data_IF_027304182919
#
_entry.id   IF_027304182919
#
_cell.length_a   1.000
_cell.length_b   1.000
_cell.length_c   1.000
_cell.angle_alpha   90.00
_cell.angle_beta   90.00
_cell.angle_gamma   90.00
#
_symmetry.space_group_name_H-M   'P 1'
#
loop_
_entity.id
_entity.type
_entity.pdbx_description
1 polymer ?
#
# COMPACT_ATOMS: atom_id res chain seq x y z
N UNK A 1 31.84 1.93 -15.75
CA UNK A 1 31.05 2.59 -14.76
C UNK A 1 31.41 1.04 -13.69
N UNK A 2 31.92 1.10 -12.33
CA UNK A 2 31.88 -0.50 -11.68
C UNK A 2 30.75 -0.26 -11.24
N UNK A 3 30.44 -1.80 -10.56
CA UNK A 3 29.18 -2.10 -9.82
C UNK A 3 29.19 -1.09 -8.96
N UNK A 4 30.25 -1.38 -7.86
CA UNK A 4 30.48 -0.24 -6.50
C UNK A 4 30.07 0.83 -6.70
N UNK A 5 30.52 1.73 -8.27
CA UNK A 5 30.20 2.82 -7.75
C UNK A 5 28.72 3.29 -8.41
N UNK A 6 27.94 2.31 -8.96
CA UNK A 6 27.01 2.35 -8.78
C UNK A 6 25.80 1.96 -7.86
N UNK A 7 26.39 0.99 -7.14
CA UNK A 7 25.42 0.95 -6.08
C UNK A 7 25.74 2.56 -5.01
N UNK A 8 26.88 2.76 -4.95
CA UNK A 8 27.01 3.97 -4.41
C UNK A 8 26.48 5.50 -4.21
N UNK A 9 26.05 5.56 -5.72
CA UNK A 9 25.39 6.74 -6.71
C UNK A 9 23.82 6.07 -6.29
N UNK A 10 23.30 5.16 -6.32
CA UNK A 10 22.07 4.94 -5.95
C UNK A 10 21.95 4.88 -4.42
N UNK A 11 23.26 4.84 -3.46
CA UNK A 11 22.88 5.32 -2.11
C UNK A 11 22.66 6.44 -1.55
N UNK A 12 23.31 7.69 -2.64
CA UNK A 12 23.45 8.73 -2.66
C UNK A 12 22.08 9.68 -3.02
N UNK A 13 21.29 9.17 -3.82
CA UNK A 13 20.33 9.29 -4.86
C UNK A 13 19.08 8.85 -3.90
N UNK A 14 19.39 7.60 -3.04
CA UNK A 14 17.95 7.20 -1.66
C UNK A 14 17.24 6.13 -2.65
N UNK A 15 17.92 5.69 -3.58
CA UNK A 15 17.47 4.29 -4.97
C UNK A 15 17.58 3.14 -4.00
N UNK A 16 16.45 3.28 -2.76
CA UNK A 16 16.84 1.97 -2.18
C UNK A 16 16.28 0.52 -2.68
N UNK A 17 15.32 0.60 -3.54
CA UNK A 17 14.86 -0.19 -3.91
C UNK A 17 15.38 -1.15 -5.65
N UNK A 18 15.69 0.00 -5.76
CA UNK A 18 17.05 0.30 -7.17
C UNK A 18 18.37 -0.89 -6.47
N UNK A 19 18.63 -0.29 -5.60
CA UNK A 19 19.90 -0.80 -4.98
C UNK A 19 19.70 -2.47 -4.80
N UNK A 20 18.85 -2.49 -3.65
CA UNK A 20 18.70 -3.81 -3.49
C UNK A 20 18.17 -4.91 -5.03
N UNK A 21 17.29 -4.67 -5.79
CA UNK A 21 17.24 -5.15 -6.66
C UNK A 21 18.15 -5.68 -7.56
N UNK A 22 19.20 -4.87 -7.77
CA UNK A 22 20.50 -4.45 -8.33
C UNK A 22 21.15 -6.06 -9.28
N UNK A 23 21.38 -6.43 -8.47
CA UNK A 23 22.40 -7.97 -8.84
C UNK A 23 21.29 -8.91 -9.69
N UNK A 24 20.19 -8.88 -8.71
CA UNK A 24 19.27 -10.24 -9.87
C UNK A 24 18.57 -9.63 -11.01
N UNK A 25 18.38 -8.10 -10.91
CA UNK A 25 17.64 -7.68 -12.27
C UNK A 25 19.15 -7.68 -13.45
N UNK A 26 20.51 -7.08 -13.10
CA UNK A 26 21.76 -7.58 -13.81
C UNK A 26 21.71 -9.14 -14.39
N UNK A 27 21.67 -9.91 -13.45
CA UNK A 27 22.12 -11.24 -13.45
C UNK A 27 20.45 -11.88 -15.03
N UNK A 28 19.32 -11.10 -14.23
CA UNK A 28 18.30 -11.43 -15.31
C UNK A 28 18.50 -11.05 -17.14
N UNK A 29 18.92 -9.45 -16.90
CA UNK A 29 19.05 -9.03 -17.69
C UNK A 29 20.26 -9.52 -19.13
N UNK A 30 21.15 -9.89 -18.33
CA UNK A 30 22.50 -10.73 -18.72
C UNK A 30 21.89 -12.23 -19.41
N UNK A 31 21.35 -12.84 -18.56
CA UNK A 31 20.91 -14.41 -18.64
C UNK A 31 20.08 -14.45 -20.11
N UNK A 32 19.12 -13.11 -20.10
CA UNK A 32 18.07 -13.15 -21.17
C UNK A 32 17.55 -12.30 -22.24
N UNK A 33 19.46 -11.53 -22.15
CA UNK A 33 19.50 -10.47 -23.47
C UNK A 33 18.23 -9.13 -23.29
N UNK A 34 18.38 -8.89 -22.26
CA UNK A 34 17.28 -7.67 -21.68
C UNK A 34 17.75 -6.55 -22.44
N UNK A 35 17.41 -5.75 -23.76
CA UNK A 35 18.13 -4.51 -24.14
C UNK A 35 17.66 -3.29 -23.13
N UNK A 36 18.91 -2.40 -23.02
CA UNK A 36 18.97 -1.72 -22.13
C UNK A 36 17.55 -0.40 -21.06
N UNK A 37 16.63 -0.33 -21.84
CA UNK A 37 15.34 0.12 -21.58
C UNK A 37 14.55 -0.70 -20.86
N UNK A 38 14.16 -1.96 -21.10
CA UNK A 38 14.14 -2.85 -20.51
C UNK A 38 14.36 -2.87 -19.11
N UNK A 39 16.13 -3.31 -18.75
CA UNK A 39 16.69 -3.01 -17.51
C UNK A 39 16.59 -2.20 -16.75
N UNK A 40 16.42 -0.85 -17.13
CA UNK A 40 16.19 0.35 -16.58
C UNK A 40 14.85 0.50 -16.15
N UNK A 41 13.89 0.05 -16.69
CA UNK A 41 12.66 -0.83 -16.36
C UNK A 41 12.32 -0.80 -14.96
N UNK A 42 12.98 -2.16 -15.14
CA UNK A 42 12.97 -2.99 -14.01
C UNK A 42 13.25 -2.39 -13.07
N UNK A 43 14.68 -1.89 -12.98
CA UNK A 43 15.45 -1.01 -11.82
C UNK A 43 14.32 0.22 -11.57
N UNK A 44 13.94 0.93 -11.97
CA UNK A 44 13.07 1.74 -11.86
C UNK A 44 11.17 1.35 -11.07
N UNK A 45 10.85 -0.02 -11.64
CA UNK A 45 9.90 -1.00 -11.09
C UNK A 45 10.04 -1.36 -9.95
N UNK A 46 11.43 -1.45 -9.39
CA UNK A 46 11.93 -1.94 -8.07
C UNK A 46 11.99 -0.72 -6.94
N UNK A 47 12.29 0.31 -7.89
CA UNK A 47 12.52 1.63 -6.68
C UNK A 47 10.74 2.07 -6.75
N UNK A 48 9.92 2.47 -7.57
CA UNK A 48 8.57 2.60 -7.50
C UNK A 48 7.82 2.09 -6.09
N UNK A 49 8.19 0.64 -6.19
CA UNK A 49 7.46 -0.32 -5.28
C UNK A 49 8.19 -0.36 -4.03
N UNK A 50 9.04 0.02 -3.59
CA UNK A 50 10.04 -0.04 -2.66
C UNK A 50 9.58 1.35 -2.05
N UNK A 51 9.70 2.72 -2.67
CA UNK A 51 9.24 3.83 -2.50
C UNK A 51 7.76 3.52 -1.78
N UNK A 52 6.78 3.24 -2.63
CA UNK A 52 5.45 2.94 -1.92
C UNK A 52 5.01 1.95 -0.76
N UNK A 53 5.55 0.61 -1.15
CA UNK A 53 5.69 -0.19 0.00
C UNK A 53 6.09 0.65 2.00
N UNK A 54 7.22 1.68 1.88
CA UNK A 54 7.74 2.43 2.40
C UNK A 54 6.44 3.50 2.81
N UNK A 55 5.90 4.00 2.02
CA UNK A 55 5.05 5.30 2.40
C UNK A 55 3.80 4.48 2.74
N UNK A 56 3.14 3.23 2.49
CA UNK A 56 2.28 2.97 3.03
C UNK A 56 2.70 2.26 4.30
N UNK A 57 3.48 1.65 4.80
CA UNK A 57 3.99 1.64 5.89
C UNK A 57 3.47 2.64 7.27
N UNK A 58 4.42 3.83 6.60
CA UNK A 58 4.63 5.11 7.27
C UNK A 58 2.80 5.19 7.54
N UNK A 59 2.47 5.42 6.87
CA UNK A 59 0.97 6.08 6.51
C UNK A 59 0.01 4.97 7.91
N UNK A 60 0.00 3.81 7.69
CA UNK A 60 -0.69 3.11 8.34
C UNK A 60 0.02 3.15 10.34
N UNK A 61 1.72 3.31 9.98
CA UNK A 61 2.24 3.79 11.76
C UNK A 61 1.13 5.32 12.10
N UNK A 62 1.23 6.17 11.29
CA UNK A 62 0.76 7.50 12.08
C UNK A 62 -1.02 7.22 11.66
N UNK A 63 -1.80 6.39 10.93
CA UNK A 63 -3.01 6.31 11.18
C UNK A 63 -3.59 5.93 12.51
N UNK A 64 -2.54 5.07 13.51
CA UNK A 64 -3.09 4.91 14.82
C UNK A 64 -4.57 3.63 15.12
N UNK A 65 -4.51 3.10 14.41
CA UNK A 65 -5.72 2.57 13.79
C UNK A 65 -5.73 1.60 15.22
N UNK A 66 -6.80 1.32 15.70
CA UNK A 66 -6.52 0.81 17.05
C UNK A 66 -5.98 -1.18 16.95
N UNK A 67 -6.73 -1.53 15.81
CA UNK A 67 -6.84 -2.81 15.76
C UNK A 67 -6.43 -3.47 14.08
N UNK A 68 -5.68 -4.32 13.77
CA UNK A 68 -5.32 -4.98 12.55
C UNK A 68 -6.30 -5.56 11.54
N UNK A 69 -7.49 -4.82 11.65
CA UNK A 69 -8.55 -6.03 10.84
C UNK A 69 -8.63 -5.33 9.67
N UNK A 70 -8.72 -6.29 8.55
CA UNK A 70 -8.78 -6.07 7.12
C UNK A 70 -10.37 -6.82 6.80
N UNK A 71 -10.61 -6.08 5.46
CA UNK A 71 -12.28 -6.00 5.28
C UNK A 71 -12.18 -7.87 4.64
N UNK A 72 -11.24 -8.12 4.37
CA UNK A 72 -11.12 -10.15 4.55
C UNK A 72 -11.61 -10.84 5.58
N UNK A 73 -11.10 -10.22 7.07
CA UNK A 73 -11.56 -10.74 8.09
C UNK A 73 -12.88 -10.36 8.77
N UNK A 74 -13.49 -9.78 7.70
CA UNK A 74 -15.00 -9.39 8.55
C UNK A 74 -16.10 -10.26 8.37
N UNK A 75 -16.84 -10.68 9.69
CA UNK A 75 -17.51 -11.33 9.55
C UNK A 75 -19.05 -10.66 9.25
N UNK A 76 -19.32 -11.28 8.11
CA UNK A 76 -20.69 -10.17 7.50
C UNK A 76 -21.54 -11.05 7.91
N UNK A 77 -21.59 -12.23 8.24
CA UNK A 77 -23.03 -13.24 8.91
C UNK A 77 -23.01 -12.51 10.10
N UNK A 78 -22.39 -12.65 10.89
CA UNK A 78 -22.74 -11.62 12.57
C UNK A 78 -22.99 -10.42 12.15
N UNK A 79 -22.59 -9.22 10.90
CA UNK A 79 -23.03 -7.62 11.07
C UNK A 79 -24.20 -7.83 10.27
N UNK A 80 -24.80 -7.21 10.59
CA UNK A 80 -26.04 -6.33 9.47
C UNK A 80 -25.50 -5.47 8.88
N UNK A 81 -24.93 -5.73 7.86
CA UNK A 81 -23.93 -4.95 7.15
C UNK A 81 -24.07 -5.32 5.45
N UNK A 82 -23.88 -4.29 4.60
CA UNK A 82 -24.04 -4.58 3.36
C UNK A 82 -22.92 -4.95 2.99
N UNK A 83 -22.39 -5.98 2.44
CA UNK A 83 -20.87 -6.82 2.28
C UNK A 83 -20.66 -6.12 1.28
N UNK A 84 -21.11 -5.69 -0.12
CA UNK A 84 -21.17 -4.95 -1.31
C UNK A 84 -20.63 -3.58 -1.55
N UNK A 85 -21.52 -3.05 -0.22
CA UNK A 85 -21.25 -1.31 0.12
C UNK A 85 -19.66 -1.79 0.93
N UNK A 86 -19.72 -2.20 1.81
CA UNK A 86 -18.79 -2.21 2.57
C UNK A 86 -17.17 -2.34 1.47
N UNK A 87 -17.15 -3.22 0.81
CA UNK A 87 -15.88 -3.71 -0.73
C UNK A 87 -15.86 -2.20 -1.35
N UNK A 88 -16.90 -1.92 -1.76
CA UNK A 88 -17.15 -0.49 -2.78
C UNK A 88 -16.58 0.81 -1.51
N UNK A 89 -16.80 1.11 -0.34
CA UNK A 89 -16.28 1.68 0.50
C UNK A 89 -14.84 1.43 0.79
N UNK A 90 -14.29 0.29 0.79
CA UNK A 90 -12.61 0.02 1.04
C UNK A 90 -11.86 0.03 -0.43
N UNK A 91 -12.72 0.27 -1.51
CA UNK A 91 -12.15 0.95 -2.82
C UNK A 91 -11.81 2.09 -2.70
N UNK A 92 -12.11 2.77 -1.66
CA UNK A 92 -12.03 4.15 -1.56
C UNK A 92 -12.37 5.35 -2.33
N UNK A 93 -13.08 5.24 -3.77
CA UNK A 93 -14.12 6.12 -4.63
C UNK A 93 -14.56 7.60 -3.89
N UNK A 94 -15.42 6.66 -2.37
CA UNK A 94 -15.78 8.04 -1.85
C UNK A 94 -14.62 9.18 -1.93
N UNK A 95 -13.49 9.10 -1.35
CA UNK A 95 -12.33 9.86 -1.39
C UNK A 95 -12.38 11.11 -2.21
N UNK A 96 -12.17 10.28 -3.40
CA UNK A 96 -12.17 10.85 -5.01
C UNK A 96 -12.95 12.36 -5.29
N UNK A 97 -14.65 11.34 -4.67
CA UNK A 97 -15.38 12.10 -4.66
C UNK A 97 -16.00 13.21 -3.68
N UNK A 98 -14.55 13.44 -2.79
CA UNK A 98 -15.14 14.06 -1.72
C UNK A 98 -16.31 13.94 -0.98
N UNK A 99 -16.90 12.35 -0.93
CA UNK A 99 -17.97 12.48 -0.13
C UNK A 99 -17.78 11.81 1.53
N UNK A 100 -18.46 12.44 2.56
CA UNK A 100 -18.54 11.38 4.04
C UNK A 100 -19.24 10.08 4.15
N UNK A 101 -18.60 9.44 4.56
CA UNK A 101 -19.33 8.14 5.31
C UNK A 101 -19.65 8.45 6.78
N UNK A 102 -20.90 7.79 6.84
CA UNK A 102 -21.77 8.02 8.38
C UNK A 102 -21.92 6.11 8.58
N UNK A 103 -21.39 5.64 9.49
CA UNK A 103 -22.13 4.30 9.70
C UNK A 103 -23.15 4.29 11.31
N UNK A 104 -24.34 4.07 10.59
CA UNK A 104 -25.03 3.99 11.71
C UNK A 104 -25.61 2.79 12.12
N UNK A 105 -25.96 2.52 13.70
CA UNK A 105 -26.65 1.07 14.16
C UNK A 105 -26.54 1.16 15.83
N UNK A 106 -26.74 0.12 16.41
CA UNK A 106 -26.68 -0.30 18.02
C UNK A 106 -24.86 -0.45 18.26
N UNK A 107 -24.84 -0.49 19.14
CA UNK A 107 -23.96 -0.91 20.20
C UNK A 107 -23.55 -2.33 19.71
N UNK A 108 -22.11 -2.69 19.47
CA UNK A 108 -21.68 -3.99 18.79
C UNK A 108 -22.22 -4.69 17.78
N UNK A 109 -22.55 -3.69 16.54
CA UNK A 109 -22.95 -3.81 15.45
C UNK A 109 -22.09 -4.18 14.59
N UNK A 110 -20.28 -3.77 14.83
CA UNK A 110 -19.63 -3.62 13.85
C UNK A 110 -18.77 -2.76 13.38
N UNK A 111 -19.37 -1.16 14.04
CA UNK A 111 -19.46 0.02 13.43
C UNK A 111 -17.67 0.01 13.45
N UNK A 112 -17.16 0.24 14.22
CA UNK A 112 -15.76 0.20 14.27
C UNK A 112 -14.59 -0.77 13.48
N UNK A 113 -15.22 -1.78 13.67
CA UNK A 113 -14.32 -2.55 12.65
C UNK A 113 -14.65 -2.04 10.83
N UNK A 114 -15.81 -1.79 10.89
CA UNK A 114 -15.84 -1.68 9.35
C UNK A 114 -14.81 -0.14 8.91
N UNK A 115 -15.29 0.88 9.94
CA UNK A 115 -14.34 2.28 9.88
C UNK A 115 -12.83 1.58 9.88
N UNK A 116 -12.39 0.79 10.66
CA UNK A 116 -11.00 0.48 10.90
C UNK A 116 -10.73 -0.29 9.10
N UNK A 117 -11.31 -0.96 9.06
CA UNK A 117 -10.90 -1.93 7.58
C UNK A 117 -11.02 -0.78 6.40
N UNK A 118 -11.82 -0.31 6.51
CA UNK A 118 -11.73 0.85 5.22
C UNK A 118 -10.61 1.85 5.14
N UNK A 119 -10.62 2.56 6.56
CA UNK A 119 -9.58 3.07 6.85
C UNK A 119 -8.29 2.86 6.34
N UNK A 120 -8.07 1.35 6.71
CA UNK A 120 -6.97 0.49 6.45
C UNK A 120 -6.25 0.17 4.80
N UNK A 121 -7.58 -0.21 4.56
CA UNK A 121 -7.59 -0.40 2.90
C UNK A 121 -7.80 0.94 2.02
N UNK A 122 -7.83 1.84 2.49
CA UNK A 122 -7.58 3.07 1.92
C UNK A 122 -6.21 3.65 1.89
N UNK A 123 -5.63 3.59 3.09
CA UNK A 123 -4.50 3.79 3.11
C UNK A 123 -3.34 2.90 2.57
N UNK A 124 -3.26 1.46 2.50
CA UNK A 124 -2.97 0.45 1.67
C UNK A 124 -2.97 1.04 -0.28
N UNK A 125 -3.76 1.78 -0.11
CA UNK A 125 -3.72 2.05 -1.66
C UNK A 125 -3.59 3.48 -1.72
N UNK A 126 -2.98 4.27 -0.75
CA UNK A 126 -1.99 5.33 -0.66
C UNK A 126 -2.88 6.73 -0.11
N UNK A 127 -4.23 6.49 0.48
CA UNK A 127 -4.50 7.63 0.79
C UNK A 127 -3.98 7.77 2.27
N UNK A 128 -4.02 9.03 2.83
CA UNK A 128 -3.50 9.07 3.90
C UNK A 128 -5.16 9.34 5.16
N UNK A 129 -4.71 8.47 6.44
CA UNK A 129 -5.96 8.52 7.13
C UNK A 129 -5.45 8.87 8.61
N UNK A 130 -5.96 8.92 9.53
CA UNK A 130 -5.63 8.75 10.78
C UNK A 130 -7.60 8.50 11.20
N UNK A 131 -7.44 7.58 12.91
CA UNK A 131 -7.97 7.22 13.36
C UNK A 131 -8.04 7.79 14.74
N UNK A 132 -9.23 8.51 15.21
CA UNK A 132 -9.58 8.80 16.35
C UNK A 132 -10.48 8.39 17.27
N UNK A 133 -10.29 8.04 18.81
CA UNK A 133 -11.40 7.34 19.60
C UNK A 133 -12.07 8.49 20.42
#
# INVERSE_FOLDING_TARGET
MERTQVLELMGTLKLYGMRSAYDEIMTTAIKRQHEPPRVVGDLLSAEIAEKQARSIKYQLTVAKLPLAKDIDDFDFDAAAVNETLLRDLAGGGFLEQQRNVVLIGGTGTGKSHAAIAIARACIRRGARGRFFN
#
